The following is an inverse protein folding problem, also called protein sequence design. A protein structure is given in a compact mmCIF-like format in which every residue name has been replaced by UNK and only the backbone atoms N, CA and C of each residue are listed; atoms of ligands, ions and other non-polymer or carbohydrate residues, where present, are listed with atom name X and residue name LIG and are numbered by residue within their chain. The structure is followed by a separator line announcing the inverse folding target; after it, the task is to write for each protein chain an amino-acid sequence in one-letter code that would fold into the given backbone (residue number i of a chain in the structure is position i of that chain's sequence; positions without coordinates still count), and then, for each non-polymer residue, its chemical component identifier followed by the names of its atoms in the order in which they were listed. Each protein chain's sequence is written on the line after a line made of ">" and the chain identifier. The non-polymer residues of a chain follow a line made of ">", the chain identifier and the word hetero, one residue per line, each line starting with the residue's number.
data_IF_931994194517
#
_entry.id   IF_931994194517
#
_cell.length_a   1.000
_cell.length_b   1.000
_cell.length_c   1.000
_cell.angle_alpha   90.00
_cell.angle_beta   90.00
_cell.angle_gamma   90.00
#
_symmetry.space_group_name_H-M   'P 1'
#
loop_
_entity.id
_entity.type
_entity.pdbx_description
1 polymer ?
#
# COMPACT_ATOMS: atom_id res chain seq x y z
N UNK A 1 -0.71 6.83 4.23
CA UNK A 1 0.34 7.22 3.23
C UNK A 1 0.17 6.77 2.05
N UNK A 2 0.64 8.20 0.82
CA UNK A 2 0.45 7.37 -0.30
C UNK A 2 1.61 7.41 -0.82
N UNK A 3 2.07 6.75 -1.98
CA UNK A 3 3.57 7.29 -2.67
C UNK A 3 3.08 7.23 -4.22
N UNK A 4 3.52 7.56 -5.41
CA UNK A 4 3.87 7.32 -6.83
C UNK A 4 5.63 8.03 -6.99
N UNK A 5 6.17 6.80 -8.13
CA UNK A 5 7.22 7.01 -8.81
C UNK A 5 7.21 6.43 -10.25
N UNK A 6 8.52 6.51 -11.09
CA UNK A 6 8.24 5.79 -12.41
C UNK A 6 9.77 5.35 -12.08
N UNK A 7 9.56 4.01 -12.35
CA UNK A 7 10.98 3.15 -12.88
C UNK A 7 11.75 3.69 -14.05
N UNK A 8 12.78 4.34 -13.41
CA UNK A 8 14.24 4.96 -14.43
C UNK A 8 14.54 4.18 -15.21
N UNK A 9 14.98 2.84 -14.79
CA UNK A 9 15.60 1.73 -15.47
C UNK A 9 14.72 0.47 -15.93
N UNK A 10 13.66 0.45 -15.47
CA UNK A 10 12.48 -0.52 -15.85
C UNK A 10 11.41 0.40 -16.88
N UNK A 11 10.93 1.27 -16.57
CA UNK A 11 10.24 2.21 -17.52
C UNK A 11 8.90 2.37 -16.83
N UNK A 12 8.55 0.83 -15.98
CA UNK A 12 7.39 0.97 -15.32
C UNK A 12 6.73 1.95 -14.20
N UNK A 13 5.96 2.32 -13.78
CA UNK A 13 5.29 3.05 -12.64
C UNK A 13 4.44 2.43 -11.51
N UNK A 14 5.15 2.84 -10.43
CA UNK A 14 4.68 2.05 -9.40
C UNK A 14 3.91 3.43 -8.58
N UNK A 15 2.98 2.64 -7.87
CA UNK A 15 1.59 3.66 -7.25
C UNK A 15 1.53 3.10 -6.13
N UNK A 16 0.97 3.40 -4.72
CA UNK A 16 0.52 2.43 -3.70
C UNK A 16 -0.35 3.74 -2.45
N UNK A 17 -0.84 2.62 -1.87
CA UNK A 17 -1.50 3.50 -0.60
C UNK A 17 -0.97 2.87 0.77
N UNK A 18 -0.73 3.26 1.90
CA UNK A 18 -0.42 2.60 3.04
C UNK A 18 -1.00 2.97 4.02
N UNK A 19 -1.91 2.25 4.60
CA UNK A 19 -2.57 2.82 6.30
C UNK A 19 -1.88 2.04 7.20
N UNK A 20 -1.77 2.96 8.19
CA UNK A 20 -0.50 3.16 9.42
C UNK A 20 -1.36 3.07 10.59
N UNK A 21 -1.31 2.61 11.62
CA UNK A 21 -1.68 1.96 13.28
C UNK A 21 -0.54 2.16 13.75
N UNK A 22 -1.17 2.18 15.05
CA UNK A 22 0.05 2.22 16.22
C UNK A 22 1.09 3.50 16.21
N UNK A 23 0.80 4.24 15.16
CA UNK A 23 1.69 5.86 14.92
C UNK A 23 1.99 5.19 13.41
N UNK A 24 2.45 6.25 12.81
CA UNK A 24 2.73 6.84 11.43
C UNK A 24 4.19 6.28 10.40
N UNK A 25 4.93 5.55 11.41
CA UNK A 25 6.45 5.56 11.36
C UNK A 25 6.60 4.80 10.59
N UNK A 26 6.11 3.26 10.49
CA UNK A 26 6.03 2.08 9.83
C UNK A 26 5.44 2.55 8.42
N UNK A 27 3.99 2.98 8.42
CA UNK A 27 3.35 3.80 7.25
C UNK A 27 4.31 4.69 6.31
N UNK A 28 4.85 5.76 7.12
CA UNK A 28 6.05 6.51 6.68
C UNK A 28 7.55 5.81 6.11
N UNK A 29 7.65 4.51 6.08
CA UNK A 29 9.19 3.85 6.33
C UNK A 29 9.14 3.54 5.00
N UNK A 30 7.73 2.63 4.84
CA UNK A 30 7.65 1.85 4.13
C UNK A 30 6.62 2.48 2.66
N UNK A 31 6.14 4.06 2.69
CA UNK A 31 5.89 4.29 1.57
C UNK A 31 7.33 4.88 0.82
N UNK A 32 8.18 5.47 1.83
CA UNK A 32 9.61 5.94 1.09
C UNK A 32 10.51 4.62 0.67
N UNK A 33 10.62 3.38 1.27
CA UNK A 33 11.50 2.78 1.06
C UNK A 33 10.76 1.66 -0.28
N UNK A 34 9.55 0.91 -0.11
CA UNK A 34 9.44 -0.18 -0.58
C UNK A 34 9.68 0.02 -2.30
N UNK A 35 9.10 0.99 -2.76
CA UNK A 35 9.53 0.95 -3.84
C UNK A 35 10.75 0.83 -4.70
N UNK A 36 11.60 1.34 -4.17
CA UNK A 36 12.97 1.05 -4.08
C UNK A 36 13.63 -0.56 -3.98
N UNK A 37 12.71 -1.33 -3.02
CA UNK A 37 12.84 -2.38 -2.90
C UNK A 37 12.24 -3.42 -4.12
N UNK A 38 11.66 -2.98 -4.40
CA UNK A 38 10.15 -3.55 -5.52
C UNK A 38 11.44 -3.17 -7.26
N UNK A 39 11.65 -1.84 -7.03
CA UNK A 39 13.04 -1.67 -8.22
C UNK A 39 13.84 -2.06 -8.48
N UNK A 40 14.91 -2.27 -7.11
CA UNK A 40 15.54 -3.30 -7.66
C UNK A 40 15.62 -4.21 -7.23
N UNK A 41 14.33 -5.22 -6.94
CA UNK A 41 14.09 -6.91 -7.65
C UNK A 41 13.75 -7.21 -9.20
N UNK A 42 13.50 -5.57 -9.81
CA UNK A 42 12.83 -5.78 -11.06
C UNK A 42 14.46 -5.50 -12.25
N UNK A 43 15.74 -5.34 -11.26
CA UNK A 43 16.37 -4.94 -12.12
C UNK A 43 17.45 -6.07 -12.64
N UNK A 44 17.52 -5.53 -14.00
CA UNK A 44 18.89 -6.64 -14.73
C UNK A 44 19.95 -6.66 -14.28
N UNK A 45 20.80 -8.07 -14.15
CA UNK A 45 22.08 -8.31 -13.13
C UNK A 45 22.86 -7.18 -13.21
N UNK A 46 23.00 -6.72 -15.16
CA UNK A 46 24.16 -5.97 -15.40
C UNK A 46 23.69 -4.57 -14.93
N UNK A 47 22.58 -4.57 -14.86
CA UNK A 47 22.55 -2.85 -14.09
C UNK A 47 22.52 -3.04 -12.75
N UNK A 48 22.58 -3.98 -11.96
CA UNK A 48 22.83 -4.29 -10.19
C UNK A 48 24.48 -4.19 -9.91
N UNK A 49 25.39 -4.48 -10.91
CA UNK A 49 26.56 -4.85 -11.07
C UNK A 49 26.85 -3.77 -11.41
N UNK A 50 26.37 -2.51 -12.15
CA UNK A 50 26.87 -1.29 -12.76
C UNK A 50 26.48 -0.27 -11.62
N UNK A 51 25.42 -0.50 -10.92
CA UNK A 51 24.96 -0.07 -9.90
C UNK A 51 25.97 -0.51 -8.39
N UNK A 52 26.23 -1.28 -7.95
CA UNK A 52 27.25 -1.94 -6.92
C UNK A 52 28.83 -1.04 -7.34
N UNK A 53 29.26 -1.39 -8.99
CA UNK A 53 30.75 -0.84 -9.22
C UNK A 53 30.58 1.16 -8.95
N UNK A 54 29.58 1.47 -9.47
CA UNK A 54 29.43 2.74 -8.86
C UNK A 54 29.47 3.37 -7.53
N UNK A 55 28.87 2.60 -6.48
CA UNK A 55 28.80 2.58 -4.79
C UNK A 55 30.52 2.26 -4.68
N UNK A 56 30.67 1.18 -4.78
CA UNK A 56 32.40 1.00 -4.32
C UNK A 56 33.51 2.13 -5.22
N UNK A 57 33.08 2.94 -5.86
CA UNK A 57 34.46 3.31 -6.65
C UNK A 57 33.87 4.92 -5.92
N UNK A 58 32.71 5.47 -5.21
CA UNK A 58 32.52 6.36 -4.96
C UNK A 58 32.25 7.59 -6.22
N UNK A 59 31.59 6.36 -7.32
CA UNK A 59 31.05 7.04 -8.55
C UNK A 59 29.24 7.33 -8.39
N UNK A 60 29.01 8.37 -8.61
CA UNK A 60 27.29 8.63 -8.45
C UNK A 60 26.66 7.74 -9.26
N UNK A 61 25.26 6.72 -8.41
CA UNK A 61 24.47 6.16 -8.68
C UNK A 61 23.83 6.31 -9.55
N UNK A 62 23.33 5.39 -10.61
CA UNK A 62 22.08 5.78 -11.39
C UNK A 62 20.89 5.92 -10.82
N UNK A 63 19.99 6.75 -11.39
CA UNK A 63 18.29 7.19 -10.70
C UNK A 63 17.77 6.31 -10.76
N UNK A 64 17.20 5.51 -9.98
CA UNK A 64 16.56 4.22 -9.67
C UNK A 64 15.08 4.87 -9.84
N UNK A 65 14.85 5.63 -9.56
CA UNK A 65 13.03 5.93 -9.23
C UNK A 65 12.59 7.55 -9.17
N UNK A 66 11.96 8.21 -9.95
CA UNK A 66 11.63 8.67 -9.78
C UNK A 66 10.51 9.34 -9.36
N UNK A 67 10.44 10.27 -8.16
CA UNK A 67 9.48 10.03 -7.39
C UNK A 67 8.04 11.51 -7.75
N UNK A 68 6.85 11.25 -7.47
CA UNK A 68 5.51 11.96 -7.75
C UNK A 68 4.66 12.46 -6.33
N UNK A 69 5.76 12.84 -5.83
CA UNK A 69 5.28 13.36 -4.18
C UNK A 69 4.07 14.73 -4.24
N UNK A 70 3.66 14.71 -3.54
CA UNK A 70 3.47 16.32 -2.91
C UNK A 70 4.15 17.27 -2.32
N UNK A 71 4.09 18.68 -2.31
CA UNK A 71 5.05 19.34 -1.17
C UNK A 71 4.55 18.65 0.32
N UNK A 72 3.63 18.12 0.50
CA UNK A 72 3.38 17.81 2.39
C UNK A 72 4.22 16.51 2.20
N UNK A 73 4.19 15.78 1.64
CA UNK A 73 5.14 14.54 1.54
C UNK A 73 6.49 14.40 1.82
N UNK A 74 7.22 13.82 2.78
CA UNK A 74 8.65 14.08 3.00
C UNK A 74 9.44 12.55 2.87
N UNK A 75 10.70 12.80 2.68
CA UNK A 75 11.57 11.50 2.97
C UNK A 75 12.19 11.89 4.66
N UNK A 76 12.39 10.61 5.15
CA UNK A 76 13.19 10.57 6.39
C UNK A 76 14.94 11.30 6.01
N UNK A 77 15.16 12.34 6.42
CA UNK A 77 16.51 12.70 6.11
C UNK A 77 17.82 11.91 7.49
N UNK A 78 17.39 11.50 8.16
CA UNK A 78 18.34 11.16 9.41
C UNK A 78 18.66 9.77 9.15
N UNK A 79 17.00 8.55 8.90
CA UNK A 79 17.34 7.24 8.21
C UNK A 79 17.92 7.10 6.92
N UNK A 80 18.11 7.92 6.15
CA UNK A 80 18.21 8.08 4.86
C UNK A 80 20.03 7.01 4.55
N UNK A 81 20.86 6.94 5.43
CA UNK A 81 22.34 6.27 5.19
C UNK A 81 21.67 5.10 5.48
N UNK A 82 20.76 4.65 6.73
CA UNK A 82 20.54 3.45 7.32
C UNK A 82 19.69 2.74 6.13
N UNK A 83 18.49 3.34 5.52
CA UNK A 83 17.95 2.89 4.25
C UNK A 83 18.86 2.56 3.16
N UNK A 84 19.76 3.68 2.32
CA UNK A 84 20.56 2.91 1.52
C UNK A 84 21.59 2.11 1.90
N UNK A 85 21.81 1.59 3.18
CA UNK A 85 22.66 0.75 3.36
C UNK A 85 22.24 -0.90 3.68
N UNK A 86 20.65 -0.66 3.71
CA UNK A 86 19.85 -1.77 3.56
C UNK A 86 19.89 -2.24 2.48
N UNK A 87 19.39 -1.61 1.64
CA UNK A 87 19.07 -1.44 0.06
C UNK A 87 20.19 -2.40 -0.69
N UNK A 88 21.77 -1.51 -0.08
CA UNK A 88 22.91 -2.29 -0.98
C UNK A 88 23.12 -3.55 -0.83
N UNK A 89 22.69 -4.21 0.43
CA UNK A 89 22.70 -5.31 1.04
C UNK A 89 21.76 -5.90 0.29
N UNK A 90 20.65 -5.57 0.02
CA UNK A 90 19.44 -6.42 -0.91
C UNK A 90 20.20 -6.44 -2.09
N UNK A 91 20.47 -5.49 -3.08
CA UNK A 91 20.95 -5.52 -4.37
C UNK A 91 22.19 -6.76 -4.13
N UNK A 92 22.92 -6.47 -3.04
CA UNK A 92 24.56 -7.64 -3.06
C UNK A 92 23.83 -8.66 -3.44
N UNK A 93 22.78 -9.01 -2.10
CA UNK A 93 22.17 -10.45 -2.15
C UNK A 93 21.63 -11.08 -3.60
N UNK A 94 20.86 -9.79 -4.47
CA UNK A 94 20.37 -10.79 -5.57
C UNK A 94 21.19 -10.85 -6.91
N UNK A 95 23.14 -9.72 -6.31
CA UNK A 95 23.78 -10.63 -7.26
C UNK A 95 24.68 -11.46 -7.50
N UNK A 96 24.57 -12.08 -5.91
CA UNK A 96 25.26 -13.21 -5.52
C UNK A 96 24.15 -14.19 -5.71
N UNK A 97 22.74 -13.89 -6.17
CA UNK A 97 21.76 -15.53 -5.97
C UNK A 97 21.46 -15.64 -7.60
N UNK A 98 22.24 -14.61 -8.34
CA UNK A 98 21.87 -14.86 -9.56
C UNK A 98 21.70 -16.22 -10.32
N UNK A 99 20.55 -16.45 -10.43
CA UNK A 99 20.83 -17.64 -11.74
C UNK A 99 20.89 -17.32 -13.15
N UNK A 100 20.68 -16.15 -13.71
CA UNK A 100 20.69 -16.03 -15.13
C UNK A 100 19.63 -15.51 -15.29
N UNK A 101 17.91 -15.72 -14.92
CA UNK A 101 16.73 -15.87 -15.29
C UNK A 101 16.50 -14.35 -14.88
N UNK A 102 15.70 -14.24 -16.07
CA UNK A 102 15.06 -12.63 -15.97
C UNK A 102 13.63 -12.67 -14.49
N UNK A 103 13.61 -11.48 -13.81
CA UNK A 103 12.91 -11.61 -12.73
C UNK A 103 11.35 -11.52 -13.34
N UNK A 104 10.44 -12.39 -12.82
CA UNK A 104 9.19 -12.67 -12.78
C UNK A 104 8.68 -11.24 -12.02
N UNK A 105 7.94 -10.92 -12.52
CA UNK A 105 7.55 -9.67 -11.82
C UNK A 105 6.39 -9.74 -10.55
N UNK A 106 5.89 -11.01 -10.25
CA UNK A 106 5.39 -11.66 -9.44
C UNK A 106 5.91 -11.72 -8.19
N UNK A 107 7.02 -12.47 -8.96
CA UNK A 107 7.90 -13.02 -7.44
C UNK A 107 8.76 -11.81 -7.06
N UNK A 108 9.29 -10.69 -7.86
CA UNK A 108 9.56 -9.44 -7.44
C UNK A 108 9.25 -9.02 -6.63
N UNK A 109 7.84 -8.82 -6.87
CA UNK A 109 7.16 -7.93 -5.83
C UNK A 109 7.08 -8.72 -4.48
N UNK A 110 6.57 -9.91 -4.47
CA UNK A 110 6.31 -11.02 -3.54
C UNK A 110 7.82 -10.72 -2.54
N UNK A 111 9.20 -10.70 -3.09
CA UNK A 111 10.46 -10.87 -2.75
C UNK A 111 10.96 -9.31 -1.82
N UNK A 112 10.08 -8.78 -2.86
CA UNK A 112 10.75 -6.53 -1.93
C UNK A 112 9.66 -6.36 -1.02
N UNK A 113 8.49 -7.01 -1.07
CA UNK A 113 7.61 -6.96 0.05
C UNK A 113 8.20 -7.33 1.41
N UNK A 114 8.44 -9.39 1.63
CA UNK A 114 8.90 -9.82 2.82
C UNK A 114 10.34 -9.60 3.19
N UNK A 115 11.68 -8.52 2.25
CA UNK A 115 12.70 -8.56 2.15
C UNK A 115 12.42 -7.06 2.91
N UNK A 116 11.73 -5.88 2.21
CA UNK A 116 11.66 -4.86 3.36
C UNK A 116 10.91 -5.04 4.94
N UNK A 117 10.31 -6.14 5.00
CA UNK A 117 10.10 -6.72 6.28
C UNK A 117 10.35 -7.17 7.65
N UNK A 118 11.75 -7.88 6.68
CA UNK A 118 12.83 -8.40 7.16
C UNK A 118 14.38 -7.50 7.63
N UNK A 119 14.07 -6.54 6.94
CA UNK A 119 15.10 -5.48 6.89
C UNK A 119 14.70 -4.93 8.26
N UNK A 120 13.36 -3.96 7.91
CA UNK A 120 12.87 -3.56 9.22
C UNK A 120 12.64 -4.01 10.53
N UNK A 121 12.71 -5.51 10.31
CA UNK A 121 12.65 -6.30 11.93
C UNK A 121 14.41 -6.80 12.24
N UNK A 122 15.03 -6.53 11.30
CA UNK A 122 16.55 -6.88 11.66
C UNK A 122 17.17 -5.23 12.21
N UNK A 123 16.87 -4.10 11.51
CA UNK A 123 17.49 -2.83 11.94
C UNK A 123 16.82 -2.72 13.32
N UNK A 124 15.66 -2.83 13.93
CA UNK A 124 15.27 -2.65 15.00
C UNK A 124 15.79 -3.92 15.97
N UNK A 125 16.17 -4.57 15.42
CA UNK A 125 17.17 -5.70 16.81
C UNK A 125 18.47 -5.09 16.76
N UNK A 126 19.23 -4.98 15.93
CA UNK A 126 20.29 -4.20 15.40
C UNK A 126 20.82 -2.60 16.04
N UNK A 127 19.64 -2.29 16.45
CA UNK A 127 19.71 -0.84 16.52
C UNK A 127 20.83 0.10 15.85
N UNK A 128 20.56 1.69 16.15
CA UNK A 128 21.61 2.10 15.61
C UNK A 128 22.52 3.43 17.04
N UNK A 129 23.68 3.33 16.51
CA UNK A 129 24.63 4.07 17.56
C UNK A 129 23.80 5.95 18.22
N UNK A 130 22.74 6.46 16.93
CA UNK A 130 22.34 7.68 16.86
C UNK A 130 21.23 7.49 17.68
N UNK A 131 21.11 7.93 18.78
CA UNK A 131 19.72 7.71 19.85
C UNK A 131 18.35 7.76 18.75
N UNK A 132 18.54 9.14 18.36
CA UNK A 132 17.04 9.54 17.19
C UNK A 132 16.69 8.40 16.38
N UNK A 133 17.91 7.67 15.16
CA UNK A 133 17.53 6.47 14.40
C UNK A 133 17.48 5.35 15.16
N UNK A 134 18.09 4.77 16.29
CA UNK A 134 17.79 3.68 17.54
C UNK A 134 16.34 3.60 17.73
N UNK A 135 15.77 5.23 18.19
CA UNK A 135 14.32 5.35 18.77
C UNK A 135 13.23 4.99 17.72
N UNK A 136 13.91 5.29 16.36
CA UNK A 136 12.84 5.48 15.05
C UNK A 136 12.74 4.25 14.16
N UNK A 137 13.63 2.96 14.01
CA UNK A 137 13.84 1.88 13.79
C UNK A 137 13.15 1.07 14.47
N UNK A 138 12.89 1.32 15.79
CA UNK A 138 12.16 0.58 17.01
C UNK A 138 10.93 1.01 16.92
N UNK A 139 10.09 2.51 16.67
CA UNK A 139 9.34 3.09 16.11
C UNK A 139 9.05 2.36 14.75
N UNK A 140 8.97 2.33 14.04
CA UNK A 140 8.80 1.86 12.48
C UNK A 140 8.48 -0.10 12.47
N UNK A 141 9.62 -0.53 13.49
CA UNK A 141 8.93 -2.14 13.73
C UNK A 141 7.79 -2.15 14.56
N UNK A 142 7.55 -1.87 15.51
CA UNK A 142 6.49 -1.86 16.53
C UNK A 142 5.14 -1.28 15.70
N UNK A 143 5.57 -0.03 15.16
CA UNK A 143 4.03 0.31 14.49
C UNK A 143 3.99 -0.75 13.29
N UNK A 144 2.45 -0.61 12.93
CA UNK A 144 1.87 -1.13 12.01
C UNK A 144 1.89 -0.86 10.62
N UNK A 145 2.03 -1.44 9.04
CA UNK A 145 1.34 -0.72 8.06
C UNK A 145 0.57 -1.74 7.23
N UNK A 146 -0.40 -1.01 6.82
CA UNK A 146 -0.51 -2.48 5.60
C UNK A 146 -0.34 -1.35 4.39
N UNK A 147 -0.25 -2.47 2.83
CA UNK A 147 0.10 -1.32 1.66
C UNK A 147 -0.09 -2.18 0.34
N UNK A 148 -0.90 -1.09 -0.34
CA UNK A 148 -1.50 -1.73 -1.58
C UNK A 148 -0.81 -1.25 -2.84
N UNK A 149 -0.10 -1.34 -3.54
CA UNK A 149 0.68 -1.44 -4.47
C UNK A 149 0.22 -2.01 -5.70
N UNK A 150 0.34 -0.74 -6.92
CA UNK A 150 0.60 -0.92 -8.20
C UNK A 150 1.55 -0.98 -8.91
N UNK A 151 1.62 -1.82 -9.93
CA UNK A 151 2.75 -1.98 -10.50
C UNK A 151 2.43 -1.65 -12.16
N UNK A 152 2.82 -0.57 -13.22
CA UNK A 152 2.01 -0.68 -14.36
C UNK A 152 2.95 -0.75 -15.44
N UNK A 153 3.46 -1.71 -16.31
CA UNK A 153 3.93 -1.78 -17.25
C UNK A 153 3.18 -1.75 -18.43
N UNK A 154 3.70 -0.91 -19.18
CA UNK A 154 2.50 -0.76 -20.38
C UNK A 154 1.11 -1.44 -20.30
N UNK A 155 1.07 -2.43 -20.87
CA UNK A 155 -0.33 -2.99 -20.55
C UNK A 155 -0.64 -3.86 -19.23
N UNK A 156 0.64 -4.40 -18.86
CA UNK A 156 0.60 -5.27 -17.72
C UNK A 156 0.52 -4.67 -16.52
N UNK A 157 -0.64 -5.03 -16.19
CA UNK A 157 -1.21 -4.17 -14.46
C UNK A 157 -1.01 -5.24 -13.24
N UNK A 158 0.06 -5.23 -12.63
CA UNK A 158 0.27 -6.01 -11.18
C UNK A 158 -0.08 -5.28 -10.06
N UNK A 159 -1.11 -6.12 -9.08
CA UNK A 159 -1.31 -5.52 -8.00
C UNK A 159 -0.92 -5.90 -6.76
N UNK A 160 -0.27 -5.48 -6.23
CA UNK A 160 0.55 -6.16 -4.16
C UNK A 160 -0.38 -5.96 -3.48
N UNK A 161 -1.43 -6.61 -2.28
CA UNK A 161 -1.75 -6.07 -1.40
C UNK A 161 -1.25 -7.10 0.24
N UNK A 162 -0.92 -6.26 0.63
CA UNK A 162 -1.05 -6.92 2.35
C UNK A 162 -1.56 -5.90 3.19
N UNK A 163 -2.74 -6.16 3.46
CA UNK A 163 -3.58 -5.82 4.79
C UNK A 163 -5.46 -5.58 4.02
N UNK A 164 -5.94 -4.99 4.53
CA UNK A 164 -7.14 -4.24 4.23
C UNK A 164 -7.90 -2.90 3.46
N UNK A 165 -6.47 -2.65 2.95
CA UNK A 165 -6.24 -1.47 1.88
C UNK A 165 -6.99 -2.09 0.39
N UNK A 166 -7.51 -1.45 -0.62
CA UNK A 166 -7.99 -1.77 -1.69
C UNK A 166 -7.49 -0.89 -2.93
N UNK A 167 -7.79 -2.35 -4.45
CA UNK A 167 -7.44 -1.61 -5.74
C UNK A 167 -8.73 -1.97 -6.41
N UNK A 168 -9.77 -1.34 -6.78
CA UNK A 168 -10.18 -1.60 -7.87
C UNK A 168 -10.64 -0.38 -8.81
N UNK A 169 -10.97 -1.03 -10.12
CA UNK A 169 -10.42 -0.75 -11.41
C UNK A 169 -11.91 -0.45 -12.20
N UNK A 170 -11.99 0.54 -12.68
CA UNK A 170 -12.93 1.16 -13.86
C UNK A 170 -12.95 0.69 -14.83
N UNK A 171 -14.36 0.11 -15.38
CA UNK A 171 -14.03 -0.34 -16.21
C UNK A 171 -15.58 0.35 -17.09
N UNK A 172 -15.34 0.60 -18.39
CA UNK A 172 -16.72 1.44 -19.16
C UNK A 172 -17.36 1.06 -19.97
N UNK A 173 -18.28 0.13 -19.41
CA UNK A 173 -18.57 -0.84 -20.46
C UNK A 173 -19.77 -0.39 -21.89
N UNK A 174 -20.06 -0.99 -22.93
CA UNK A 174 -20.09 0.06 -24.26
C UNK A 174 -21.91 0.49 -24.30
N UNK A 175 -22.25 0.30 -23.27
CA UNK A 175 -23.50 0.80 -22.91
C UNK A 175 -23.30 2.64 -22.24
N UNK A 176 -22.36 2.58 -21.85
CA UNK A 176 -21.48 3.83 -21.33
C UNK A 176 -21.58 3.86 -19.69
N UNK A 177 -22.32 2.80 -19.24
CA UNK A 177 -22.24 2.27 -17.69
C UNK A 177 -20.81 1.83 -17.28
N UNK A 178 -20.66 1.97 -15.77
CA UNK A 178 -19.66 1.75 -15.24
C UNK A 178 -19.49 0.65 -14.55
N UNK A 179 -18.32 -0.14 -14.27
CA UNK A 179 -18.31 -1.39 -13.94
C UNK A 179 -16.84 -1.54 -12.71
N UNK A 180 -17.27 -1.71 -11.68
CA UNK A 180 -15.83 -2.14 -10.75
C UNK A 180 -15.37 -3.40 -10.37
N UNK A 181 -14.66 -3.67 -11.03
CA UNK A 181 -13.49 -4.72 -11.03
C UNK A 181 -12.40 -4.66 -10.10
N UNK A 182 -12.65 -5.67 -8.83
CA UNK A 182 -11.94 -5.83 -7.85
C UNK A 182 -10.76 -6.27 -7.97
N UNK A 183 -9.35 -5.60 -7.91
CA UNK A 183 -8.09 -6.49 -8.03
C UNK A 183 -7.15 -6.78 -6.79
N UNK A 184 -7.90 -6.42 -5.53
CA UNK A 184 -7.26 -6.96 -4.53
C UNK A 184 -8.50 -7.38 -3.28
N UNK A 185 -8.17 -8.61 -2.67
CA UNK A 185 -8.79 -8.71 -1.83
C UNK A 185 -8.10 -8.37 -0.15
N UNK A 186 -9.50 -8.18 0.74
CA UNK A 186 -8.96 -7.47 1.42
C UNK A 186 -8.48 -8.55 2.42
N UNK A 187 -7.54 -8.64 3.44
CA UNK A 187 -6.76 -9.36 4.41
C UNK A 187 -6.94 -9.23 5.71
N UNK A 188 -8.53 -9.15 5.63
CA UNK A 188 -9.43 -9.13 7.43
C UNK A 188 -10.13 -10.65 7.46
N UNK A 189 -10.83 -10.68 8.89
CA UNK A 189 -11.82 -11.48 9.38
C UNK A 189 -13.12 -11.77 7.92
N UNK A 190 -13.35 -11.05 7.38
CA UNK A 190 -14.25 -10.66 6.15
C UNK A 190 -14.15 -12.23 5.13
N UNK A 191 -12.92 -11.60 4.48
CA UNK A 191 -12.10 -12.62 3.73
C UNK A 191 -11.99 -14.24 4.43
N UNK A 192 -13.07 -15.34 3.67
CA UNK A 192 -13.08 -16.50 4.41
C UNK A 192 -11.37 -17.28 4.26
N UNK A 193 -11.17 -16.59 3.09
CA UNK A 193 -9.99 -17.67 2.87
C UNK A 193 -8.86 -17.16 3.40
N UNK A 194 -8.51 -16.05 3.79
CA UNK A 194 -7.70 -15.35 4.55
C UNK A 194 -7.79 -16.25 6.04
N UNK A 195 -8.91 -15.88 6.21
CA UNK A 195 -9.32 -16.57 7.95
C UNK A 195 -8.30 -18.32 7.75
N UNK A 196 -8.83 -18.70 6.34
CA UNK A 196 -8.58 -20.42 6.25
C UNK A 196 -7.06 -20.47 6.62
N UNK A 197 -6.57 -19.38 5.55
CA UNK A 197 -4.49 -19.30 5.51
C UNK A 197 -3.97 -19.14 6.93
N UNK A 198 -4.94 -18.45 7.94
CA UNK A 198 -4.27 -17.96 9.33
C UNK A 198 -4.12 -19.33 9.93
N UNK A 199 -5.32 -19.67 10.03
CA UNK A 199 -6.01 -20.95 10.96
C UNK A 199 -5.09 -22.14 10.51
N UNK A 200 -4.49 -22.42 9.20
CA UNK A 200 -4.06 -23.62 8.80
C UNK A 200 -2.66 -23.67 9.37
N UNK A 201 -2.01 -22.39 9.19
CA UNK A 201 -0.84 -21.96 9.26
C UNK A 201 -0.21 -22.25 11.05
N UNK A 202 -1.23 -22.90 11.91
CA UNK A 202 -1.07 -22.92 13.38
C UNK A 202 -1.77 -24.33 13.70
N UNK A 203 -1.54 -24.24 14.82
CA UNK A 203 -1.92 -26.31 15.09
C UNK A 203 -3.54 -25.98 15.35
N UNK A 204 -4.01 -27.03 15.34
CA UNK A 204 -5.36 -27.14 15.54
C UNK A 204 -6.04 -26.86 17.01
N UNK A 205 -4.94 -26.89 18.23
CA UNK A 205 -5.37 -26.53 19.19
C UNK A 205 -5.78 -24.37 19.01
N UNK A 206 -4.69 -24.26 18.71
CA UNK A 206 -5.30 -22.20 18.35
C UNK A 206 -6.02 -22.38 17.74
N UNK A 207 -6.65 -23.04 16.51
CA UNK A 207 -7.74 -22.94 15.54
C UNK A 207 -9.24 -21.79 16.43
N UNK A 208 -9.32 -21.62 17.34
CA UNK A 208 -10.73 -20.76 17.79
C UNK A 208 -9.64 -19.81 18.75
N UNK A 209 -8.59 -19.15 18.52
CA UNK A 209 -7.79 -18.29 19.38
C UNK A 209 -7.21 -17.35 18.21
N UNK A 210 -6.71 -18.17 17.35
CA UNK A 210 -5.65 -17.34 16.20
C UNK A 210 -6.67 -16.26 15.52
N UNK A 211 -8.02 -15.90 15.43
CA UNK A 211 -8.94 -15.51 15.04
C UNK A 211 -10.34 -14.75 15.99
N UNK A 212 -10.25 -13.91 16.99
CA UNK A 212 -11.14 -13.98 17.57
C UNK A 212 -11.52 -12.34 17.62
N UNK A 213 -13.40 -12.31 17.51
CA UNK A 213 -13.95 -11.06 17.21
C UNK A 213 -13.30 -10.42 15.88
N UNK A 214 -13.03 -11.13 14.69
CA UNK A 214 -12.87 -10.46 13.74
C UNK A 214 -11.19 -10.15 13.53
N UNK A 215 -10.63 -9.96 14.87
CA UNK A 215 -9.33 -9.93 14.85
C UNK A 215 -8.35 -10.49 14.89
N UNK A 216 -7.61 -10.67 14.48
CA UNK A 216 -5.69 -11.57 14.79
C UNK A 216 -5.35 -11.15 16.64
N UNK A 217 -5.28 -12.85 16.96
CA UNK A 217 -5.50 -12.45 18.26
C UNK A 217 -6.43 -11.97 19.04
N UNK A 218 -7.26 -11.25 18.14
CA UNK A 218 -8.29 -10.41 19.17
C UNK A 218 -7.90 -9.29 19.28
N UNK A 219 -7.30 -8.33 18.24
CA UNK A 219 -5.99 -7.12 18.56
C UNK A 219 -6.16 -6.76 17.36
N UNK A 220 -5.52 -7.32 16.28
CA UNK A 220 -5.41 -6.62 14.79
C UNK A 220 -6.17 -6.74 13.66
N UNK A 221 -7.10 -5.72 12.88
CA UNK A 221 -7.87 -6.20 12.33
C UNK A 221 -7.52 -6.41 10.48
N UNK A 222 -6.28 -5.80 10.09
CA UNK A 222 -5.70 -6.39 8.80
C UNK A 222 -5.16 -7.90 9.44
N UNK A 223 -4.88 -8.59 8.41
CA UNK A 223 -4.42 -10.24 8.64
C UNK A 223 -3.05 -10.32 8.33
N UNK A 224 -2.52 -9.35 7.33
CA UNK A 224 -0.76 -8.92 6.74
C UNK A 224 -1.46 -7.53 7.42
N UNK A 225 0.27 -7.25 7.23
CA UNK A 225 0.64 -5.90 7.31
C UNK A 225 2.46 -6.00 7.86
N UNK A 226 3.17 -4.76 7.31
CA UNK A 226 4.44 -4.26 7.59
C UNK A 226 4.77 -4.26 9.09
N UNK A 227 5.71 -4.36 9.93
CA UNK A 227 6.14 -3.81 11.03
C UNK A 227 5.32 -4.78 11.83
N UNK A 228 4.55 -3.80 13.18
CA UNK A 228 3.51 -5.02 14.03
C UNK A 228 4.74 -5.99 14.66
N UNK A 229 5.75 -6.40 14.62
CA UNK A 229 6.70 -7.11 15.12
C UNK A 229 6.33 -7.67 16.60
N UNK A 230 5.22 -7.32 17.22
CA UNK A 230 4.51 -7.79 18.04
C UNK A 230 4.03 -9.08 18.02
N UNK A 231 3.16 -9.37 16.85
CA UNK A 231 2.88 -10.52 16.19
C UNK A 231 3.76 -11.23 15.51
N UNK A 232 5.39 -11.22 15.47
CA UNK A 232 6.03 -11.63 14.68
C UNK A 232 7.47 -12.57 15.15
N UNK A 233 7.96 -11.22 16.76
CA UNK A 233 8.92 -12.14 17.12
C UNK A 233 8.80 -13.01 18.43
N UNK A 234 9.36 -13.73 18.48
CA UNK A 234 9.27 -14.48 19.83
C UNK A 234 9.00 -13.63 20.94
N UNK A 235 8.62 -14.24 22.13
CA UNK A 235 8.74 -13.73 23.75
C UNK A 235 9.75 -13.15 23.82
N UNK A 236 10.96 -13.94 23.95
CA UNK A 236 12.30 -13.80 24.18
C UNK A 236 13.38 -12.46 23.77
N UNK A 237 12.82 -12.77 22.31
CA UNK A 237 13.22 -11.55 21.41
C UNK A 237 12.37 -10.05 21.69
N UNK A 238 11.33 -9.90 21.79
CA UNK A 238 10.50 -8.89 22.09
C UNK A 238 10.72 -8.22 23.90
N UNK A 239 10.88 -9.08 24.53
CA UNK A 239 11.60 -8.65 26.30
C UNK A 239 13.04 -7.80 25.68
N UNK A 240 13.72 -8.74 25.10
CA UNK A 240 15.08 -8.58 25.22
C UNK A 240 15.73 -6.73 24.29
N UNK A 241 14.62 -7.01 22.98
CA UNK A 241 15.14 -5.66 22.50
C UNK A 241 14.09 -4.47 23.48
N UNK A 242 13.11 -4.86 23.84
CA UNK A 242 12.16 -3.93 24.61
C UNK A 242 13.39 -3.28 26.02
N UNK A 243 13.84 -4.31 26.53
CA UNK A 243 15.17 -3.90 27.76
C UNK A 243 15.90 -3.47 27.32
N UNK A 244 16.55 -3.77 25.91
CA UNK A 244 17.92 -2.66 25.36
C UNK A 244 17.23 -1.52 24.50
N UNK A 245 16.00 -0.97 24.82
CA UNK A 245 15.44 0.15 24.28
C UNK A 245 15.10 1.24 25.00
N UNK A 246 15.36 2.55 23.98
CA UNK A 246 15.89 3.75 25.25
C UNK A 246 14.18 4.17 26.57
N UNK A 247 13.70 4.41 27.07
CA UNK A 247 13.01 4.38 28.26
C UNK A 247 11.92 5.10 27.96
N UNK A 248 11.84 5.64 26.76
CA UNK A 248 10.46 6.05 26.35
C UNK A 248 9.50 5.75 25.72
N UNK A 249 10.09 3.44 24.92
CA UNK A 249 9.33 3.10 24.37
C UNK A 249 8.70 1.85 25.73
N UNK A 250 9.85 1.75 26.84
CA UNK A 250 9.02 1.49 27.94
C UNK A 250 8.52 1.93 28.78
N UNK A 251 8.10 3.06 28.88
CA UNK A 251 6.55 3.67 29.07
C UNK A 251 5.08 3.37 28.40
N UNK A 252 5.84 3.25 27.26
CA UNK A 252 4.50 2.61 26.61
C UNK A 252 3.85 1.25 26.75
N UNK A 253 2.67 1.10 27.73
CA UNK A 253 2.02 -0.30 28.04
C UNK A 253 1.64 -0.90 26.42
N UNK A 254 1.46 -0.14 25.77
CA UNK A 254 0.89 -1.22 24.56
C UNK A 254 2.11 -2.09 23.92
N UNK A 255 3.68 -1.45 23.54
CA UNK A 255 4.43 -1.64 23.24
C UNK A 255 4.73 -3.07 24.15
N UNK A 256 5.24 -2.76 25.09
CA UNK A 256 4.95 -4.00 26.56
C UNK A 256 4.22 -5.71 26.25
N UNK A 257 2.80 -4.84 26.01
CA UNK A 257 1.37 -6.37 25.89
C UNK A 257 2.46 -7.24 24.90
N UNK A 258 2.56 -8.27 25.81
CA UNK A 258 2.40 -9.54 24.47
C UNK A 258 0.98 -10.08 24.04
N UNK A 259 0.59 -10.50 22.81
CA UNK A 259 -0.74 -10.67 22.29
C UNK A 259 -1.32 -12.06 23.71
N UNK A 260 -2.48 -11.94 23.07
CA UNK A 260 -3.20 -13.47 24.09
C UNK A 260 -3.08 -14.50 23.13
N UNK A 261 -2.84 -15.78 24.03
CA UNK A 261 -2.36 -17.38 23.22
C UNK A 261 -1.37 -16.59 22.00
N UNK A 262 -0.05 -16.62 22.38
CA UNK A 262 0.57 -16.03 21.80
C UNK A 262 1.59 -17.27 22.37
N UNK A 263 1.30 -18.84 20.83
CA UNK A 263 2.28 -19.78 21.05
C UNK A 263 3.30 -20.03 20.39
N UNK A 264 2.55 -19.98 19.12
CA UNK A 264 3.83 -20.19 17.30
C UNK A 264 3.35 -19.09 16.62
N UNK A 265 4.45 -18.16 17.39
CA UNK A 265 4.88 -17.23 16.48
C UNK A 265 5.58 -17.51 15.29
N UNK A 266 5.82 -17.06 14.13
CA UNK A 266 4.72 -15.72 13.55
C UNK A 266 2.84 -15.54 13.52
N UNK A 267 2.17 -15.01 13.68
CA UNK A 267 1.23 -14.95 13.48
C UNK A 267 0.53 -14.17 12.01
N UNK A 268 1.52 -13.22 11.84
CA UNK A 268 1.38 -11.66 10.99
C UNK A 268 2.45 -11.97 9.46
N UNK A 269 2.15 -11.82 8.56
CA UNK A 269 3.20 -11.40 7.65
C UNK A 269 3.07 -9.97 6.56
N UNK A 270 3.95 -9.77 6.26
CA UNK A 270 4.17 -8.77 5.06
C UNK A 270 3.92 -9.44 3.69
N UNK A 271 3.72 -10.30 3.49
CA UNK A 271 3.55 -11.15 2.09
C UNK A 271 2.37 -10.55 1.51
N UNK A 272 2.58 -9.95 0.16
CA UNK A 272 1.17 -9.53 -0.14
C UNK A 272 0.25 -10.97 -0.82
N UNK A 273 -0.62 -10.57 -1.44
CA UNK A 273 -1.24 -11.04 -2.50
C UNK A 273 -1.27 -10.72 -3.44
N UNK A 274 -0.69 -11.11 -4.84
CA UNK A 274 -0.61 -10.69 -6.48
C UNK A 274 -1.65 -11.33 -7.25
N UNK A 275 -2.40 -9.40 -7.89
CA UNK A 275 -3.44 -9.90 -8.80
C UNK A 275 -2.93 -9.47 -10.21
N UNK A 276 -2.69 -10.31 -11.09
CA UNK A 276 -2.19 -9.88 -12.56
C UNK A 276 -3.59 -9.42 -13.37
N UNK A 277 -3.52 -8.17 -13.72
CA UNK A 277 -4.88 -7.79 -15.04
C UNK A 277 -3.93 -7.24 -16.39
N UNK A 278 -4.27 -7.57 -17.15
CA UNK A 278 -4.06 -6.74 -18.66
C UNK A 278 -4.77 -5.77 -19.03
N UNK A 279 -4.54 -5.10 -18.93
CA UNK A 279 -5.11 -3.75 -19.37
C UNK A 279 -5.64 -3.51 -21.11
N UNK A 280 -7.39 -3.42 -20.56
CA UNK A 280 -7.82 -3.23 -21.91
C UNK A 280 -8.51 -1.59 -22.21
N UNK A 281 -8.64 -1.65 -23.89
CA UNK A 281 -9.24 0.06 -23.99
C UNK A 281 -10.55 0.38 -23.04
N UNK A 282 -11.51 -0.58 -22.51
CA UNK A 282 -12.74 -0.39 -22.05
C UNK A 282 -11.76 -0.11 -20.58
N UNK A 283 -10.85 -0.09 -19.75
CA UNK A 283 -10.14 -0.32 -18.75
C UNK A 283 -9.49 1.49 -18.58
N UNK A 284 -10.50 1.95 -17.45
CA UNK A 284 -10.44 3.19 -17.86
C UNK A 284 -9.74 4.33 -16.58
N UNK A 285 -9.64 3.25 -15.35
CA UNK A 285 -8.84 4.57 -14.52
C UNK A 285 -8.46 3.41 -13.44
N UNK A 286 -7.70 3.29 -12.11
CA UNK A 286 -7.48 2.56 -11.21
C UNK A 286 -7.80 3.21 -9.53
N UNK A 287 -8.64 2.98 -8.62
CA UNK A 287 -8.68 3.68 -7.77
C UNK A 287 -7.97 2.72 -6.73
N UNK A 288 -6.57 3.33 -6.14
CA UNK A 288 -6.04 2.79 -4.85
C UNK A 288 -6.39 3.53 -3.26
N UNK A 289 -7.37 3.17 -2.71
CA UNK A 289 -7.37 3.74 -1.00
C UNK A 289 -7.30 2.99 0.09
N UNK A 290 -7.35 3.51 1.05
CA UNK A 290 -7.10 2.83 2.32
C UNK A 290 -8.87 2.47 2.78
N UNK A 291 -8.78 1.78 3.87
CA UNK A 291 -10.29 1.42 4.49
C UNK A 291 -11.52 2.23 4.49
N UNK A 292 -10.60 3.83 5.31
CA UNK A 292 -11.22 4.64 4.61
C UNK A 292 -12.19 5.36 4.32
N UNK A 293 -11.83 5.02 3.38
CA UNK A 293 -12.87 4.71 1.90
C UNK A 293 -13.82 3.98 1.73
N UNK A 294 -13.22 2.69 1.90
CA UNK A 294 -13.94 1.81 1.96
C UNK A 294 -15.17 1.42 2.47
N UNK A 295 -14.86 1.79 3.64
CA UNK A 295 -16.13 1.43 5.04
C UNK A 295 -17.18 2.13 4.45
N UNK A 296 -17.26 3.77 3.93
CA UNK A 296 -18.31 4.48 3.56
C UNK A 296 -18.80 4.42 2.45
N UNK A 297 -18.24 3.96 1.19
CA UNK A 297 -18.88 4.05 -0.35
C UNK A 297 -18.69 2.73 -0.97
N UNK A 298 -19.85 1.93 -1.53
CA UNK A 298 -20.00 0.47 -1.64
C UNK A 298 -18.61 1.14 -3.21
N UNK A 299 -17.76 -0.44 -3.34
CA UNK A 299 -16.94 -0.31 -4.65
C UNK A 299 -17.62 0.24 -5.79
N UNK A 300 -18.45 -0.02 -6.52
CA UNK A 300 -19.36 0.68 -7.81
C UNK A 300 -19.87 1.57 -7.85
N UNK A 301 -20.04 2.91 -6.23
CA UNK A 301 -20.34 3.67 -6.22
C UNK A 301 -19.15 4.50 -6.33
N UNK A 302 -18.01 3.94 -6.15
CA UNK A 302 -16.90 5.15 -6.31
C UNK A 302 -16.41 4.78 -7.54
N UNK A 303 -16.33 3.92 -8.34
CA UNK A 303 -16.16 3.78 -9.88
C UNK A 303 -17.21 4.73 -10.43
N UNK A 304 -18.61 4.49 -10.28
CA UNK A 304 -19.58 5.47 -10.61
C UNK A 304 -18.97 6.65 -10.66
N UNK A 305 -18.88 7.54 -9.18
CA UNK A 305 -18.37 8.51 -9.06
C UNK A 305 -17.42 9.15 -10.07
N UNK A 306 -15.97 8.43 -10.03
CA UNK A 306 -14.93 8.72 -10.50
C UNK A 306 -15.19 8.55 -12.10
N UNK A 307 -15.81 8.20 -12.46
CA UNK A 307 -16.28 7.79 -13.94
C UNK A 307 -16.96 8.80 -14.48
N UNK A 308 -18.10 9.24 -13.77
CA UNK A 308 -19.32 10.58 -14.16
C UNK A 308 -18.07 11.82 -14.18
N UNK A 309 -17.22 11.93 -13.28
CA UNK A 309 -16.65 12.73 -13.07
C UNK A 309 -15.40 13.00 -14.57
N UNK A 310 -14.54 11.81 -14.52
CA UNK A 310 -13.71 11.96 -15.41
C UNK A 310 -14.79 11.86 -17.27
N UNK A 311 -15.86 11.95 -17.23
CA UNK A 311 -16.02 12.11 -18.36
C UNK A 311 -17.37 13.24 -18.36
N UNK A 312 -16.95 13.60 -17.97
CA UNK A 312 -17.75 15.37 -17.19
C UNK A 312 -19.27 14.95 -17.44
N UNK A 313 -19.90 13.47 -17.12
CA UNK A 313 -21.34 13.24 -17.71
C UNK A 313 -22.37 13.94 -16.27
N UNK A 314 -21.91 14.28 -15.35
CA UNK A 314 -22.58 15.13 -14.93
C UNK A 314 -23.68 16.24 -14.93
N UNK A 315 -22.99 16.40 -16.51
CA UNK A 315 -24.23 17.88 -17.17
C UNK A 315 -24.92 17.21 -18.17
N UNK A 316 -25.21 15.61 -18.22
CA UNK A 316 -26.14 15.32 -19.09
C UNK A 316 -27.24 14.41 -18.69
N UNK A 317 -27.37 14.56 -17.28
CA UNK A 317 -28.78 14.07 -17.30
C UNK A 317 -29.99 14.72 -17.19
N UNK A 318 -30.76 14.22 -18.30
CA UNK A 318 -32.28 14.47 -18.76
C UNK A 318 -33.03 15.53 -17.52
N UNK A 319 -33.50 16.62 -17.60
CA UNK A 319 -33.90 17.15 -16.65
C UNK A 319 -35.76 16.44 -16.73
N UNK A 320 -35.57 15.93 -15.21
CA UNK A 320 -36.78 14.98 -15.13
C UNK A 320 -37.14 15.98 -14.00
N UNK A 321 -39.06 16.33 -15.17
CA UNK A 321 -39.63 17.07 -14.30
C UNK A 321 -40.89 16.65 -13.34
N UNK A 322 -40.63 15.67 -12.94
CA UNK A 322 -41.46 14.26 -12.08
C UNK A 322 -42.89 14.47 -12.59
N UNK A 323 -43.02 14.38 -13.72
CA UNK A 323 -44.43 14.36 -14.53
C UNK A 323 -45.37 15.52 -14.67
N UNK A 324 -44.54 16.64 -14.50
CA UNK A 324 -45.34 17.53 -14.61
C UNK A 324 -45.18 18.13 -16.16
N UNK A 325 -46.43 18.88 -16.21
CA UNK A 325 -46.31 19.85 -17.82
C UNK A 325 -45.61 21.38 -17.17
N UNK A 326 -44.44 21.44 -18.28
CA UNK A 326 -43.90 22.26 -17.81
C UNK A 326 -43.77 23.00 -19.03
N UNK A 327 -44.05 24.66 -19.13
CA UNK A 327 -44.33 25.38 -20.60
C UNK A 327 -42.82 25.61 -21.00
N UNK A 328 -42.39 25.96 -22.12
CA UNK A 328 -41.26 25.94 -23.15
C UNK A 328 -40.46 26.93 -22.21
N UNK A 329 -41.41 28.16 -21.79
CA UNK A 329 -40.61 29.38 -20.94
C UNK A 329 -39.95 28.36 -19.71
N UNK A 330 -40.84 28.09 -19.08
CA UNK A 330 -40.11 27.44 -17.41
C UNK A 330 -38.79 26.59 -18.15
N UNK A 331 -39.22 25.54 -19.15
CA UNK A 331 -38.27 24.64 -19.27
C UNK A 331 -36.43 25.27 -19.71
N UNK A 332 -36.77 26.57 -20.13
CA UNK A 332 -35.60 27.44 -20.78
C UNK A 332 -35.03 28.18 -19.34
N UNK A 333 -36.11 28.89 -18.50
CA UNK A 333 -35.68 29.15 -17.35
C UNK A 333 -34.77 27.38 -16.24
N UNK A 334 -35.07 26.32 -16.48
CA UNK A 334 -34.70 25.25 -15.61
C UNK A 334 -33.23 24.99 -16.47
N UNK A 335 -32.90 25.07 -17.64
CA UNK A 335 -32.30 25.26 -18.36
C UNK A 335 -31.21 26.33 -18.44
N UNK A 336 -31.14 27.85 -18.42
CA UNK A 336 -30.58 28.64 -18.14
C UNK A 336 -29.78 28.54 -16.26
N UNK A 337 -30.84 27.99 -15.60
CA UNK A 337 -30.53 28.23 -14.19
C UNK A 337 -29.51 26.43 -13.52
N UNK A 338 -29.52 25.63 -14.47
CA UNK A 338 -28.44 24.47 -14.88
C UNK A 338 -27.43 24.89 -15.57
N UNK A 339 -27.35 25.69 -16.29
CA UNK A 339 -26.20 26.36 -16.90
C UNK A 339 -25.37 27.41 -16.28
N UNK A 340 -26.34 27.85 -15.06
CA UNK A 340 -25.97 29.29 -14.13
C UNK A 340 -25.39 27.98 -13.26
N UNK A 341 -25.74 27.11 -12.66
CA UNK A 341 -25.20 25.96 -11.60
C UNK A 341 -23.88 25.46 -12.19
N UNK A 342 -23.84 24.72 -13.35
CA UNK A 342 -22.77 24.63 -13.99
C UNK A 342 -21.93 25.15 -13.87
N UNK A 343 -21.79 26.96 -14.49
CA UNK A 343 -20.55 27.95 -14.22
C UNK A 343 -20.25 27.98 -12.68
N UNK A 344 -21.29 27.54 -11.66
CA UNK A 344 -21.00 27.85 -10.38
C UNK A 344 -20.91 26.90 -9.61
N UNK A 345 -20.81 25.32 -10.09
CA UNK A 345 -19.99 24.28 -9.48
C UNK A 345 -18.74 24.31 -9.36
N UNK A 346 -18.13 24.59 -8.10
CA UNK A 346 -16.56 24.36 -8.25
C UNK A 346 -16.41 22.51 -8.68
N UNK A 347 -16.26 22.77 -9.90
CA UNK A 347 -15.52 21.22 -10.58
C UNK A 347 -14.88 21.47 -9.79
N UNK A 348 -14.27 19.76 -8.75
CA UNK A 348 -13.34 19.70 -7.96
C UNK A 348 -12.43 18.71 -9.52
N UNK A 349 -11.36 19.90 -9.67
CA UNK A 349 -10.39 19.43 -10.26
C UNK A 349 -9.58 18.13 -10.46
N UNK A 350 -10.06 18.11 -9.20
CA UNK A 350 -9.17 15.98 -8.83
C UNK A 350 -10.18 15.20 -8.81
N UNK A 351 -10.31 13.90 -8.99
CA UNK A 351 -11.01 13.00 -9.06
C UNK A 351 -11.08 12.46 -7.71
N UNK A 352 -9.46 12.35 -7.03
CA UNK A 352 -9.64 12.28 -5.57
C UNK A 352 -10.55 13.20 -4.76
N UNK A 353 -10.01 14.49 -4.38
CA UNK A 353 -10.77 15.26 -4.12
C UNK A 353 -12.15 15.35 -3.76
N UNK A 354 -13.00 15.49 -5.37
CA UNK A 354 -14.71 14.86 -5.56
C UNK A 354 -14.52 13.63 -4.69
N UNK A 355 -14.07 12.91 -4.64
CA UNK A 355 -14.45 11.32 -4.12
C UNK A 355 -14.24 11.37 -2.34
N UNK A 356 -13.58 11.98 -1.99
CA UNK A 356 -13.58 12.63 -0.58
C UNK A 356 -14.44 13.30 -0.08
N UNK A 357 -15.25 13.92 -0.56
CA UNK A 357 -16.21 15.20 -0.39
C UNK A 357 -17.12 14.65 -0.56
#
# INVERSE_FOLDING_TARGET
>A
RRSAATCLQTGGMLTGVFDGHAGSACAQAVSERLFYYIAVSLLPLETLLEIENAVENGRPVLPILQWHKHPNDYFSKEASKLYFNSLRTYWQELIDLNTGETPNTKDALIGAFKRLDNDLSLEAQAGDPNSFVNYWVLRVAFSGATSCVAHIDGVDLHVANAGDSRAVLGVQEEDGSWTAVTLSNDHNALNENEVKRVVSEHPKSEEKTVVKQDRLLGLLMPFRAFGDVKFKWCIELQKRVLESGPDQLNENEYTKFIPPNYHTPPYLTATPEITYHRLRPQDKFLVLATDGLWETLHRQEVVRIVGEHLTGMHLHQPVNVGGYRVSLGQMHCLLMDRQARSASFFEDQNAATRLIR
#
